data_IF_623983244276
#
_entry.id   IF_623983244276
#
_cell.length_a   1.000
_cell.length_b   1.000
_cell.length_c   1.000
_cell.angle_alpha   90.00
_cell.angle_beta   90.00
_cell.angle_gamma   90.00
#
_symmetry.space_group_name_H-M   'P 1'
#
loop_
_entity.id
_entity.type
_entity.pdbx_description
1 polymer ?
#
# COMPACT_ATOMS: atom_id res chain seq x y z
N UNK A 1 2.28 -16.92 38.38
CA UNK A 1 2.53 -16.97 37.20
C UNK A 1 1.41 -17.20 36.52
N UNK A 2 0.82 -16.38 35.14
CA UNK A 2 -0.34 -16.63 34.62
C UNK A 2 0.42 -17.12 33.26
N UNK A 3 0.21 -18.59 32.79
CA UNK A 3 0.86 -18.90 31.56
C UNK A 3 -0.21 -18.69 30.47
N UNK A 4 -0.31 -18.22 29.78
CA UNK A 4 -0.94 -17.30 28.85
C UNK A 4 -0.32 -18.57 27.62
N UNK A 5 -1.54 -19.77 27.64
CA UNK A 5 -1.34 -20.53 26.42
C UNK A 5 -2.10 -20.03 25.23
N UNK A 6 -0.98 -19.76 24.72
CA UNK A 6 -1.21 -19.39 23.28
C UNK A 6 -1.68 -20.37 21.82
N UNK A 7 -2.78 -20.44 21.69
CA UNK A 7 -3.57 -21.34 21.10
C UNK A 7 -2.85 -21.47 19.72
N UNK A 8 -2.32 -21.88 18.98
CA UNK A 8 -1.73 -21.84 18.25
C UNK A 8 -2.73 -21.73 16.26
N UNK A 9 -3.93 -21.47 16.85
CA UNK A 9 -4.84 -21.35 15.28
C UNK A 9 -5.86 -20.72 15.85
N UNK A 10 -5.30 -18.94 16.30
CA UNK A 10 -6.95 -17.79 15.93
C UNK A 10 -6.31 -17.39 14.68
N UNK A 11 -7.60 -17.81 13.86
CA UNK A 11 -7.74 -17.11 12.35
C UNK A 11 -7.63 -15.72 12.70
N UNK A 12 -7.78 -15.24 13.83
CA UNK A 12 -8.05 -13.55 13.52
C UNK A 12 -6.32 -13.06 14.04
N UNK A 13 -5.57 -13.68 14.52
CA UNK A 13 -4.87 -12.68 15.12
C UNK A 13 -3.71 -13.95 14.88
N UNK A 14 -3.57 -14.96 14.40
CA UNK A 14 -1.94 -15.91 13.68
C UNK A 14 -3.00 -17.04 12.67
N UNK A 15 -3.31 -15.76 11.25
CA UNK A 15 -3.77 -17.20 10.23
C UNK A 15 -2.31 -17.96 9.71
N UNK A 16 -3.01 -19.25 9.98
CA UNK A 16 -2.13 -20.26 9.28
C UNK A 16 -1.74 -19.95 7.38
N UNK A 17 -1.88 -19.28 6.87
CA UNK A 17 -1.70 -19.28 5.88
C UNK A 17 -0.34 -18.01 5.31
N UNK A 18 0.01 -17.44 6.19
CA UNK A 18 1.05 -15.71 6.43
C UNK A 18 2.27 -16.16 6.90
N UNK A 19 2.55 -17.45 7.68
CA UNK A 19 4.04 -17.68 8.23
C UNK A 19 4.99 -18.27 7.16
N UNK A 20 4.94 -18.63 5.94
CA UNK A 20 5.77 -19.24 4.97
C UNK A 20 6.88 -18.62 4.36
N UNK A 21 7.05 -17.84 5.22
CA UNK A 21 9.13 -17.13 4.73
C UNK A 21 9.32 -17.01 5.67
N UNK A 22 10.78 -15.99 5.45
CA UNK A 22 12.28 -15.62 6.07
C UNK A 22 11.64 -14.38 7.21
N UNK A 23 10.81 -13.81 6.07
CA UNK A 23 10.44 -12.10 6.79
C UNK A 23 8.76 -12.27 7.44
N UNK A 24 8.79 -12.62 8.92
CA UNK A 24 7.65 -12.63 9.56
C UNK A 24 6.39 -13.04 9.57
N UNK A 25 5.47 -12.09 9.82
CA UNK A 25 3.71 -12.60 9.58
C UNK A 25 3.85 -11.64 8.76
N UNK A 26 2.52 -11.51 7.41
CA UNK A 26 2.60 -10.84 6.56
C UNK A 26 2.04 -9.29 7.29
N UNK A 27 1.41 -8.83 7.86
CA UNK A 27 0.88 -7.61 8.32
C UNK A 27 2.46 -6.89 8.59
N UNK A 28 3.28 -7.15 8.84
CA UNK A 28 4.59 -6.90 9.65
C UNK A 28 5.39 -6.38 8.16
N UNK A 29 5.40 -7.21 7.36
CA UNK A 29 5.75 -7.09 5.57
C UNK A 29 4.69 -6.07 5.09
N UNK A 30 3.30 -6.25 5.20
CA UNK A 30 2.81 -4.99 4.76
C UNK A 30 3.02 -3.84 5.42
N UNK A 31 2.74 -3.61 7.00
CA UNK A 31 2.97 -2.44 7.52
C UNK A 31 4.08 -1.85 7.07
N UNK A 32 5.18 -2.44 7.01
CA UNK A 32 6.66 -1.58 7.00
C UNK A 32 6.89 -1.22 5.55
N UNK A 33 6.38 -1.83 4.59
CA UNK A 33 5.77 -1.78 2.84
C UNK A 33 5.66 -0.03 2.76
N UNK A 34 4.07 0.16 3.57
CA UNK A 34 3.43 1.37 3.43
C UNK A 34 3.86 2.59 4.32
N UNK A 35 5.22 1.80 5.10
CA UNK A 35 5.27 3.22 6.29
C UNK A 35 5.69 4.37 5.77
N UNK A 36 6.03 4.65 4.54
CA UNK A 36 6.64 6.10 3.87
C UNK A 36 5.50 6.32 2.90
N UNK A 37 4.32 6.06 2.78
CA UNK A 37 3.74 6.19 1.82
C UNK A 37 3.02 7.53 2.09
N UNK A 38 3.14 8.51 1.11
CA UNK A 38 1.99 9.77 1.23
C UNK A 38 1.28 10.19 1.80
N UNK A 39 0.11 9.53 1.97
CA UNK A 39 -1.22 9.54 2.60
C UNK A 39 -1.99 8.01 2.36
N UNK A 40 -2.90 8.02 3.39
CA UNK A 40 -3.67 6.27 4.39
C UNK A 40 -4.10 6.14 2.78
N UNK A 41 -4.80 5.88 1.94
CA UNK A 41 -5.27 5.88 0.52
C UNK A 41 -3.86 4.79 -0.12
N UNK A 42 -3.02 5.73 -0.43
CA UNK A 42 -2.17 5.36 -1.02
C UNK A 42 -0.91 3.99 -0.47
N UNK A 43 -1.32 4.52 0.75
CA UNK A 43 -0.64 3.08 1.79
C UNK A 43 -1.64 2.20 1.75
N UNK A 44 -2.99 2.04 1.89
CA UNK A 44 -4.15 0.67 1.83
C UNK A 44 -4.27 0.24 0.59
N UNK A 45 -4.17 1.28 -0.58
CA UNK A 45 -3.84 0.53 -1.79
C UNK A 45 -2.48 -0.27 -2.23
N UNK A 46 -1.89 0.21 -1.37
CA UNK A 46 -0.15 -0.87 -1.91
C UNK A 46 -0.55 -2.14 -0.87
N UNK A 47 -0.79 -2.10 0.21
CA UNK A 47 -1.06 -2.77 1.36
C UNK A 47 -2.07 -4.06 1.20
N UNK A 48 -2.99 -3.39 0.01
CA UNK A 48 -3.96 -4.64 -0.48
C UNK A 48 -3.27 -5.04 -1.58
N UNK A 49 -2.39 -4.78 -2.39
CA UNK A 49 -1.91 -4.98 -3.37
C UNK A 49 -1.04 -6.19 -3.13
N UNK A 50 0.10 -5.90 -1.83
CA UNK A 50 0.99 -6.52 -1.85
C UNK A 50 0.46 -7.94 -1.02
N UNK A 51 -1.02 -7.71 -0.35
CA UNK A 51 -1.80 -8.89 0.43
C UNK A 51 -1.90 -9.76 -0.71
N UNK A 52 -2.35 -9.27 -1.53
CA UNK A 52 -2.98 -10.45 -2.64
C UNK A 52 -1.91 -11.07 -3.53
N UNK A 53 -0.62 -10.63 -3.55
CA UNK A 53 0.72 -10.88 -4.30
C UNK A 53 0.93 -12.34 -2.89
N UNK A 54 1.13 -11.94 -1.81
CA UNK A 54 1.71 -12.73 -0.89
C UNK A 54 0.88 -13.85 -0.96
N UNK A 55 -0.76 -13.56 -1.04
CA UNK A 55 -2.01 -14.60 -0.86
C UNK A 55 -1.55 -15.74 -2.19
N UNK A 56 -1.20 -15.09 -3.68
CA UNK A 56 -1.61 -16.11 -4.74
C UNK A 56 -1.31 -17.91 -4.72
N UNK A 57 -0.16 -17.93 -3.74
CA UNK A 57 0.27 -19.41 -3.71
C UNK A 57 -0.47 -20.36 -2.78
N UNK A 58 -1.18 -19.44 -1.83
CA UNK A 58 -1.17 -20.17 -0.74
C UNK A 58 -2.71 -20.32 -0.24
N UNK A 59 -3.53 -19.61 -0.94
CA UNK A 59 -5.25 -19.91 -0.62
C UNK A 59 -5.90 -20.56 -1.60
N UNK A 60 -5.94 -20.40 -3.14
CA UNK A 60 -6.63 -20.46 -4.38
C UNK A 60 -6.11 -21.86 -4.84
N UNK A 61 -6.32 -22.88 -5.92
CA UNK A 61 -5.89 -23.42 -6.63
C UNK A 61 -5.63 -22.62 -7.70
N UNK A 62 -6.40 -21.46 -8.16
CA UNK A 62 -5.93 -20.73 -9.24
C UNK A 62 -5.65 -19.66 -8.82
N UNK A 63 -4.20 -19.01 -9.00
CA UNK A 63 -3.54 -17.75 -8.96
C UNK A 63 -4.29 -16.71 -9.37
N UNK A 64 -5.19 -16.73 -10.82
CA UNK A 64 -5.24 -15.74 -10.98
C UNK A 64 -6.10 -14.86 -10.90
N UNK A 65 -7.17 -15.22 -9.84
CA UNK A 65 -8.12 -14.55 -9.09
C UNK A 65 -7.46 -13.20 -8.03
N UNK A 66 -6.04 -13.77 -7.38
CA UNK A 66 -5.07 -12.95 -6.64
C UNK A 66 -4.85 -12.18 -7.66
N UNK A 67 -4.04 -12.66 -8.67
CA UNK A 67 -2.99 -12.09 -9.61
C UNK A 67 -4.25 -10.70 -9.96
N UNK A 68 -5.53 -10.86 -10.68
CA UNK A 68 -6.15 -10.11 -11.11
C UNK A 68 -6.94 -8.76 -9.73
N UNK A 69 -6.81 -9.67 -8.32
CA UNK A 69 -7.26 -8.48 -7.46
C UNK A 69 -6.01 -7.20 -7.20
N UNK A 70 -4.97 -8.22 -7.25
CA UNK A 70 -3.72 -7.12 -7.13
C UNK A 70 -3.06 -5.92 -8.17
N UNK A 71 -3.21 -6.57 -9.39
CA UNK A 71 -3.67 -6.02 -10.48
C UNK A 71 -4.51 -4.56 -10.30
N UNK A 72 -5.67 -4.47 -10.08
CA UNK A 72 -7.07 -4.05 -9.73
C UNK A 72 -6.76 -2.92 -8.64
N UNK A 73 -5.82 -3.23 -7.44
CA UNK A 73 -5.37 -2.23 -6.59
C UNK A 73 -4.10 -1.53 -6.87
N UNK A 74 -3.35 -2.39 -7.33
CA UNK A 74 -2.05 -1.50 -8.23
C UNK A 74 -2.10 -0.58 -8.94
N UNK A 75 -3.14 -0.43 -9.88
CA UNK A 75 -3.39 0.11 -11.02
C UNK A 75 -4.61 1.44 -10.30
N UNK A 76 -4.76 1.14 -9.60
CA UNK A 76 -5.33 2.45 -8.54
C UNK A 76 -4.37 3.22 -7.85
N UNK A 77 -3.08 2.52 -6.97
CA UNK A 77 -2.14 3.26 -6.54
C UNK A 77 -1.39 4.20 -7.80
N UNK A 78 -1.00 3.85 -9.44
CA UNK A 78 -0.51 4.65 -10.02
C UNK A 78 -1.49 5.73 -10.20
N UNK A 79 -2.59 5.31 -10.68
CA UNK A 79 -3.78 6.68 -10.79
C UNK A 79 -3.61 7.67 -9.75
N UNK A 80 -3.88 7.36 -8.82
CA UNK A 80 -3.50 8.61 -7.14
C UNK A 80 -2.53 8.95 -7.23
N UNK A 81 -0.95 8.30 -7.73
CA UNK A 81 0.08 8.97 -7.63
C UNK A 81 0.04 10.01 -8.88
N UNK A 82 -0.31 9.39 -9.67
CA UNK A 82 -0.16 10.22 -11.07
C UNK A 82 -1.21 11.86 -11.05
N UNK A 83 -2.35 11.31 -10.54
CA UNK A 83 -3.59 12.88 -10.07
C UNK A 83 -2.67 13.34 -8.71
N UNK A 84 -2.04 13.14 -8.31
CA UNK A 84 -1.10 14.06 -7.33
C UNK A 84 -0.11 14.46 -7.39
N UNK A 85 0.72 14.34 -8.28
CA UNK A 85 1.70 14.83 -9.29
C UNK A 85 1.14 15.61 -10.27
N UNK A 86 -0.20 15.43 -11.05
CA UNK A 86 -0.73 16.97 -11.63
C UNK A 86 -1.07 17.72 -10.85
N UNK A 87 -1.36 17.88 -9.80
CA UNK A 87 -2.35 18.56 -8.96
C UNK A 87 -0.72 19.60 -8.32
N UNK A 88 0.14 19.05 -8.03
CA UNK A 88 1.51 19.26 -7.33
C UNK A 88 2.18 20.41 -8.32
N UNK A 89 1.95 19.92 -9.63
CA UNK A 89 2.58 20.49 -10.33
C UNK A 89 1.63 21.72 -11.13
N UNK A 90 0.60 22.00 -10.84
CA UNK A 90 -0.58 23.22 -11.30
C UNK A 90 0.23 24.16 -10.01
N UNK A 91 -0.41 23.49 -8.76
CA UNK A 91 0.23 24.29 -7.71
C UNK A 91 1.58 25.23 -7.76
N UNK A 92 2.67 24.38 -8.01
CA UNK A 92 4.20 25.11 -7.86
C UNK A 92 4.28 26.63 -9.19
N UNK A 93 2.99 26.40 -10.64
CA UNK A 93 2.65 26.85 -11.55
C UNK A 93 2.14 28.57 -11.23
N UNK A 94 0.69 28.17 -10.25
CA UNK A 94 0.18 29.18 -9.62
C UNK A 94 1.17 30.13 -8.64
N UNK A 95 2.00 29.62 -7.84
CA UNK A 95 2.47 29.92 -6.35
C UNK A 95 3.87 30.84 -6.91
N UNK A 96 4.14 30.78 -8.63
CA UNK A 96 4.94 31.81 -9.26
C UNK A 96 4.76 33.28 -9.50
N UNK A 97 5.01 34.34 -8.72
CA UNK A 97 4.61 35.58 -8.45
C UNK A 97 4.84 35.92 -9.67
N UNK A 98 3.98 36.75 -10.48
CA UNK A 98 4.21 37.61 -12.49
C UNK A 98 5.42 37.85 -12.01
N UNK A 99 6.43 37.55 -13.06
CA UNK A 99 7.75 37.84 -13.47
C UNK A 99 7.98 38.94 -13.64
N UNK A 100 6.80 40.02 -13.60
CA UNK A 100 6.74 41.94 -13.92
C UNK A 100 6.74 42.38 -12.63
N UNK A 101 7.96 42.94 -11.87
CA UNK A 101 7.97 44.22 -11.14
C UNK A 101 8.54 45.41 -12.68
N UNK A 102 7.32 45.38 -13.00
CA UNK A 102 7.61 46.57 -14.11
C UNK A 102 8.71 48.12 -13.37
N UNK A 103 9.32 48.00 -13.71
CA UNK A 103 10.98 48.79 -13.19
C UNK A 103 10.59 50.37 -13.53
N UNK A 104 9.02 51.28 -14.14
CA UNK A 104 8.80 51.91 -14.72
C UNK A 104 7.06 52.66 -13.55
N UNK A 105 6.65 51.92 -12.51
CA UNK A 105 5.80 51.80 -12.13
C UNK A 105 5.98 52.90 -11.06
#
# INVERSE_FOLDING_TARGET
MHSVISQPNDPVNSPAHYTQGRCGEVIDVIEDAIRDAPDPITGMLLGNTLKYLLRVWHKHPDPSQDLGKAQWYLNRVISHVKAKQTIKFQQDFSDTPPLFDDPLA
#
